data_IF_218314302409
#
_entry.id   IF_218314302409
#
_cell.length_a   1.000
_cell.length_b   1.000
_cell.length_c   1.000
_cell.angle_alpha   90.00
_cell.angle_beta   90.00
_cell.angle_gamma   90.00
#
_symmetry.space_group_name_H-M   'P 1'
#
loop_
_entity.id
_entity.type
_entity.pdbx_description
1 polymer ?
#
# COMPACT_ATOMS: atom_id res chain seq x y z
N UNK A 1 5.47 10.80 -15.88
CA UNK A 1 5.92 10.28 -14.80
C UNK A 1 4.26 9.56 -14.13
N UNK A 2 4.05 8.71 -14.25
CA UNK A 2 2.23 8.07 -13.68
C UNK A 2 2.59 8.65 -12.55
N UNK A 3 0.98 9.17 -12.57
CA UNK A 3 0.48 9.43 -10.86
C UNK A 3 0.83 9.13 -9.33
N UNK A 4 1.11 7.58 -9.65
CA UNK A 4 2.16 7.05 -8.71
C UNK A 4 3.49 7.77 -8.51
N UNK A 5 4.00 7.47 -9.34
CA UNK A 5 5.51 8.25 -9.18
C UNK A 5 5.83 9.68 -8.24
N UNK A 6 4.45 10.19 -8.60
CA UNK A 6 3.96 11.67 -8.02
C UNK A 6 4.22 11.43 -6.78
N UNK A 7 3.00 10.81 -6.09
CA UNK A 7 2.47 10.11 -4.95
C UNK A 7 3.67 9.69 -3.87
N UNK A 8 4.41 8.89 -4.89
CA UNK A 8 5.17 7.80 -4.50
C UNK A 8 6.82 8.37 -4.67
N UNK A 9 6.90 9.49 -4.50
CA UNK A 9 8.04 10.29 -4.83
C UNK A 9 9.18 10.32 -3.97
N UNK A 10 10.73 10.87 -4.41
CA UNK A 10 11.38 10.38 -3.20
C UNK A 10 11.58 11.68 -1.68
N UNK A 11 10.53 12.08 -1.31
CA UNK A 11 10.54 12.71 -0.20
C UNK A 11 9.57 12.52 0.71
N UNK A 12 9.18 11.55 0.56
CA UNK A 12 8.52 9.82 1.22
C UNK A 12 7.37 11.07 1.79
N UNK A 13 6.79 12.42 1.71
CA UNK A 13 5.96 12.92 2.20
C UNK A 13 4.40 12.53 2.70
N UNK A 14 3.97 12.33 1.15
CA UNK A 14 2.86 11.70 1.13
C UNK A 14 2.38 10.35 1.94
N UNK A 15 3.67 9.27 1.64
CA UNK A 15 3.48 8.23 2.02
C UNK A 15 4.00 8.16 4.08
N UNK A 16 4.90 9.06 4.41
CA UNK A 16 4.87 9.00 5.57
C UNK A 16 3.22 9.95 6.20
N UNK A 17 2.80 10.42 5.47
CA UNK A 17 1.54 10.77 6.04
C UNK A 17 0.16 10.18 5.91
N UNK A 18 0.38 8.83 5.22
CA UNK A 18 -0.30 7.73 5.22
C UNK A 18 0.06 6.77 6.17
N UNK A 19 1.23 6.69 6.27
CA UNK A 19 1.79 5.33 7.53
C UNK A 19 1.33 5.73 8.82
N UNK A 20 1.64 6.99 8.97
CA UNK A 20 1.84 7.81 10.54
C UNK A 20 0.50 7.25 11.49
N UNK A 21 -1.05 7.60 10.81
CA UNK A 21 -2.05 7.09 11.43
C UNK A 21 -2.02 5.70 11.23
N UNK A 22 -1.41 4.91 10.96
CA UNK A 22 -1.41 3.29 11.09
C UNK A 22 -0.24 2.57 12.01
N UNK A 23 0.62 3.49 12.37
CA UNK A 23 1.93 2.80 12.84
C UNK A 23 1.55 3.30 14.28
N UNK A 24 2.22 2.59 15.59
CA UNK A 24 2.07 2.47 17.04
C UNK A 24 3.23 2.54 17.42
N UNK A 25 3.76 2.92 18.61
CA UNK A 25 5.00 3.00 19.19
C UNK A 25 5.53 1.62 19.18
N UNK A 26 4.36 1.09 20.16
CA UNK A 26 3.96 -0.35 20.56
C UNK A 26 4.61 -1.69 19.39
N UNK A 27 4.89 -1.38 17.96
CA UNK A 27 4.96 -1.81 16.86
C UNK A 27 6.43 -2.81 16.66
N UNK A 28 6.39 -3.60 16.60
CA UNK A 28 7.78 -5.19 16.95
C UNK A 28 8.15 -4.97 15.89
N UNK A 29 8.73 -4.09 15.05
CA UNK A 29 9.47 -4.16 13.88
C UNK A 29 11.18 -4.06 13.90
N UNK A 30 11.92 -4.86 13.92
CA UNK A 30 13.12 -5.27 13.87
C UNK A 30 13.82 -3.97 13.26
N UNK A 31 15.82 -4.10 13.72
CA UNK A 31 16.26 -2.76 13.25
C UNK A 31 16.50 -2.40 11.59
N UNK A 32 16.30 -3.58 11.05
CA UNK A 32 16.16 -4.14 9.22
C UNK A 32 15.05 -3.24 8.92
N UNK A 33 13.84 -3.48 8.96
CA UNK A 33 12.35 -3.26 9.06
C UNK A 33 12.68 -1.43 9.20
N UNK A 34 12.79 -1.53 10.12
CA UNK A 34 12.66 -0.05 10.77
C UNK A 34 13.74 0.78 9.90
N UNK A 35 14.68 0.51 10.05
CA UNK A 35 16.02 1.46 8.65
C UNK A 35 15.69 1.96 7.00
N UNK A 36 14.23 0.85 7.09
CA UNK A 36 14.12 0.85 5.61
C UNK A 36 12.45 2.27 5.34
N UNK A 37 11.90 2.02 6.32
CA UNK A 37 11.01 3.05 6.84
C UNK A 37 11.08 4.47 6.00
N UNK A 38 10.13 5.90 5.81
CA UNK A 38 10.68 6.99 5.41
C UNK A 38 11.31 7.26 6.80
N UNK A 39 11.89 8.49 6.53
CA UNK A 39 13.34 8.74 8.08
C UNK A 39 12.37 9.69 9.11
N UNK A 40 10.97 10.07 9.10
CA UNK A 40 10.35 10.66 9.57
C UNK A 40 9.13 9.79 10.76
N UNK A 41 9.65 8.24 10.15
CA UNK A 41 8.67 7.22 11.07
C UNK A 41 9.50 6.29 11.65
N UNK A 42 10.80 6.49 11.77
CA UNK A 42 12.09 5.34 11.98
C UNK A 42 12.39 5.75 13.49
N UNK A 43 11.54 6.65 14.40
CA UNK A 43 11.68 7.14 15.48
C UNK A 43 10.07 7.77 16.36
N UNK A 44 9.23 7.03 15.38
CA UNK A 44 8.17 7.51 15.48
C UNK A 44 7.03 6.85 16.85
N UNK A 45 7.07 7.47 18.02
CA UNK A 45 6.36 7.34 19.47
C UNK A 45 5.14 7.89 19.45
N UNK A 46 4.32 8.02 18.53
CA UNK A 46 3.20 7.83 18.85
C UNK A 46 2.22 6.82 18.44
N UNK A 47 0.68 6.36 19.20
CA UNK A 47 0.08 5.68 18.67
C UNK A 47 -0.56 5.83 17.40
N UNK A 48 -1.41 4.74 17.16
CA UNK A 48 -2.34 4.74 16.28
C UNK A 48 -3.53 5.69 16.04
N UNK A 49 -4.14 6.08 14.77
CA UNK A 49 -5.44 6.90 15.15
C UNK A 49 -6.49 6.32 15.46
N UNK A 50 -6.84 6.44 16.20
CA UNK A 50 -8.21 5.94 17.24
C UNK A 50 -9.30 5.47 16.15
N UNK A 51 -9.61 6.35 14.89
CA UNK A 51 -10.82 6.30 14.56
C UNK A 51 -10.36 5.16 13.15
N UNK A 52 -11.26 4.38 13.51
CA UNK A 52 -11.37 2.78 12.47
C UNK A 52 -11.26 3.20 10.81
N UNK A 53 -12.53 4.25 10.98
CA UNK A 53 -12.66 4.39 9.62
C UNK A 53 -11.94 4.97 8.88
N UNK A 54 -10.86 6.02 9.59
CA UNK A 54 -10.12 6.66 8.78
C UNK A 54 -8.60 5.94 8.47
N UNK A 55 -8.31 5.01 9.58
CA UNK A 55 -7.23 4.05 9.33
C UNK A 55 -7.38 2.69 8.14
N UNK A 56 -9.22 2.62 7.86
CA UNK A 56 -9.82 2.17 7.08
C UNK A 56 -9.59 2.64 4.91
N UNK A 57 -9.78 3.94 5.33
CA UNK A 57 -9.34 5.27 4.12
C UNK A 57 -7.70 5.17 4.21
N UNK A 58 -7.27 5.06 4.95
CA UNK A 58 -5.49 4.91 4.41
C UNK A 58 -5.15 3.42 4.09
N UNK A 59 -5.43 2.81 4.39
CA UNK A 59 -5.06 1.12 4.06
C UNK A 59 -5.55 1.39 2.21
N UNK A 60 -7.22 1.40 2.17
CA UNK A 60 -7.59 1.67 0.88
C UNK A 60 -6.66 2.31 -0.12
N UNK A 61 -5.98 3.71 0.24
CA UNK A 61 -4.91 4.24 -0.69
C UNK A 61 -3.80 3.35 -0.96
N UNK A 62 -3.02 3.19 0.50
CA UNK A 62 -1.87 1.81 -0.06
C UNK A 62 -2.33 0.96 -0.95
N UNK A 63 -3.72 0.45 -0.68
CA UNK A 63 -3.78 -0.72 -1.76
C UNK A 63 -4.19 -0.13 -3.26
N UNK A 64 -4.74 0.99 -3.55
CA UNK A 64 -5.03 1.42 -4.73
C UNK A 64 -3.41 1.67 -5.56
N UNK A 65 -2.38 2.63 -4.85
CA UNK A 65 -0.88 1.93 -4.90
C UNK A 65 -0.08 0.77 -5.41
N UNK A 66 -0.74 -0.10 -5.08
CA UNK A 66 -0.41 -1.65 -5.31
C UNK A 66 -0.50 -1.92 -6.65
N UNK A 67 -1.63 -0.59 -7.04
CA UNK A 67 -2.10 -1.37 -9.21
C UNK A 67 -0.70 -0.89 -10.21
N UNK A 68 -0.07 -0.26 -9.63
CA UNK A 68 1.43 -0.27 -10.73
C UNK A 68 2.68 -1.16 -9.62
N UNK A 69 2.92 -1.78 -11.01
CA UNK A 69 4.88 -2.20 -10.22
C UNK A 69 5.56 -1.26 -9.55
N UNK A 70 5.28 -0.08 -9.93
CA UNK A 70 6.25 0.75 -9.32
C UNK A 70 5.75 1.35 -7.83
N UNK A 71 4.67 1.32 -7.65
CA UNK A 71 3.75 1.37 -5.85
C UNK A 71 4.12 -0.11 -5.37
N UNK A 72 4.10 -1.12 -6.37
CA UNK A 72 4.41 -2.37 -4.99
C UNK A 72 5.85 -2.31 -4.95
N UNK A 73 7.05 -1.74 -5.48
CA UNK A 73 8.21 -1.69 -5.52
C UNK A 73 8.21 -0.59 -4.22
N UNK A 74 8.54 0.06 -4.68
CA UNK A 74 8.39 1.37 -3.42
C UNK A 74 7.91 0.90 -2.06
N UNK A 75 6.55 0.70 -2.27
CA UNK A 75 5.82 0.15 -0.89
C UNK A 75 6.88 -1.10 -0.02
N UNK A 76 7.28 -1.85 -0.80
CA UNK A 76 7.81 -3.05 0.02
C UNK A 76 9.29 -2.00 0.21
N UNK A 77 10.34 -1.60 -1.02
CA UNK A 77 11.15 -1.02 0.13
C UNK A 77 10.89 -0.12 1.06
N UNK A 78 10.18 0.29 1.90
CA UNK A 78 9.86 1.28 2.91
C UNK A 78 9.05 0.53 3.38
N UNK A 79 9.12 -0.03 3.97
CA UNK A 79 8.54 -1.04 5.25
C UNK A 79 7.14 -1.17 5.04
N UNK A 80 6.46 -0.95 4.16
CA UNK A 80 5.23 -0.93 4.60
C UNK A 80 4.24 -2.05 5.01
N UNK A 81 4.79 -3.62 4.02
CA UNK A 81 4.46 -4.69 4.43
C UNK A 81 4.66 -4.80 5.89
N UNK A 82 5.84 -4.92 6.92
CA UNK A 82 6.48 -4.94 8.36
C UNK A 82 5.05 -4.12 8.97
N UNK A 83 4.93 -2.59 8.82
CA UNK A 83 4.01 -2.17 9.28
C UNK A 83 2.79 -2.40 9.34
N UNK A 84 2.17 -3.14 8.02
CA UNK A 84 0.65 -3.50 8.27
C UNK A 84 0.68 -4.92 8.62
N UNK A 85 1.82 -5.75 8.94
CA UNK A 85 1.78 -6.65 9.30
C UNK A 85 1.81 -6.56 10.93
N UNK A 86 2.09 -5.44 11.86
CA UNK A 86 1.75 -4.88 13.00
C UNK A 86 0.27 -4.92 13.71
N UNK A 87 -0.09 -3.60 12.56
CA UNK A 87 -1.17 -3.55 12.60
C UNK A 87 -2.28 -4.36 12.48
N UNK A 88 -2.58 -5.67 11.29
CA UNK A 88 -2.99 -6.73 11.32
C UNK A 88 -2.74 -7.65 13.36
N UNK A 89 -1.86 -7.49 13.07
CA UNK A 89 -1.64 -8.52 14.95
C UNK A 89 -2.61 -7.92 15.83
N UNK A 90 -2.23 -6.43 16.09
CA UNK A 90 -2.91 -5.66 16.85
C UNK A 90 -4.69 -5.45 16.95
N UNK A 91 -4.78 -5.61 15.71
CA UNK A 91 -6.59 -5.65 15.56
C UNK A 91 -7.60 -6.90 15.79
N UNK A 92 -6.56 -8.03 15.15
CA UNK A 92 -6.94 -9.05 15.32
C UNK A 92 -7.05 -9.55 17.34
N UNK A 93 -6.02 -8.67 17.85
CA UNK A 93 -5.98 -8.80 19.70
C UNK A 93 -7.02 -8.16 19.95
N UNK A 94 -7.68 -7.29 19.41
CA UNK A 94 -9.22 -6.30 19.62
C UNK A 94 -10.09 -6.97 19.62
N UNK A 95 -10.64 -7.61 18.56
CA UNK A 95 -11.43 -8.45 18.51
C UNK A 95 -12.06 -9.28 19.18
N UNK A 96 -11.01 -10.56 20.04
CA UNK A 96 -11.93 -11.29 21.19
C UNK A 96 -12.15 -10.43 22.19
N UNK A 97 -12.07 -9.06 22.06
CA UNK A 97 -12.48 -8.17 23.49
C UNK A 97 -13.91 -7.60 22.98
N UNK A 98 -14.11 -7.56 21.65
CA UNK A 98 -15.55 -6.35 21.18
C UNK A 98 -16.45 -7.29 20.08
N UNK A 99 -17.64 -7.78 20.53
CA UNK A 99 -18.83 -8.73 20.08
C UNK A 99 -19.34 -7.70 18.58
N UNK A 100 -19.52 -6.34 18.94
CA UNK A 100 -20.57 -5.47 18.57
C UNK A 100 -20.10 -5.25 17.18
N UNK A 101 -19.07 -4.78 16.58
CA UNK A 101 -18.97 -4.51 15.40
C UNK A 101 -18.52 -4.94 14.11
N UNK A 102 -19.20 -5.90 13.99
CA UNK A 102 -19.03 -6.98 12.68
C UNK A 102 -18.90 -6.55 11.72
N UNK A 103 -19.78 -5.88 11.09
CA UNK A 103 -20.04 -5.43 9.37
C UNK A 103 -18.86 -4.62 8.55
N UNK A 104 -18.46 -3.43 9.58
CA UNK A 104 -16.77 -2.73 9.24
C UNK A 104 -15.95 -3.38 9.05
N UNK A 105 -15.62 -4.08 10.70
CA UNK A 105 -14.80 -4.94 10.19
C UNK A 105 -14.19 -5.59 9.75
N UNK A 106 -15.18 -6.16 9.28
CA UNK A 106 -14.95 -7.67 8.39
C UNK A 106 -14.82 -7.02 7.11
N UNK A 107 -15.01 -5.85 6.53
CA UNK A 107 -14.48 -4.85 4.89
C UNK A 107 -12.97 -4.19 5.34
N UNK A 108 -12.81 -4.15 6.72
CA UNK A 108 -11.39 -3.61 7.01
C UNK A 108 -10.98 -4.80 6.62
N UNK A 109 -10.83 -6.18 7.41
CA UNK A 109 -9.62 -7.15 7.49
C UNK A 109 -9.64 -7.56 6.08
N UNK A 110 -10.62 -7.35 5.06
CA UNK A 110 -10.31 -8.07 3.58
C UNK A 110 -9.59 -6.99 3.11
N UNK A 111 -9.67 -5.88 3.08
CA UNK A 111 -8.60 -5.22 2.39
C UNK A 111 -7.54 -4.70 3.03
N UNK A 112 -6.93 -4.76 4.10
CA UNK A 112 -5.69 -4.89 5.15
C UNK A 112 -5.09 -6.47 4.80
N UNK A 113 -5.45 -7.72 4.75
CA UNK A 113 -5.09 -8.66 4.07
C UNK A 113 -4.69 -8.88 2.74
N UNK A 114 -5.48 -8.51 1.87
CA UNK A 114 -5.32 -8.15 0.40
C UNK A 114 -3.78 -7.38 0.26
N UNK A 115 -4.10 -6.14 1.15
CA UNK A 115 -2.90 -5.40 0.82
C UNK A 115 -1.25 -6.33 1.16
N UNK A 116 -1.72 -6.87 2.66
CA UNK A 116 -0.32 -7.95 3.07
C UNK A 116 -0.29 -8.85 1.96
N UNK A 117 -0.97 -9.40 1.71
CA UNK A 117 -0.75 -10.58 0.29
C UNK A 117 -0.26 -10.18 -0.67
N UNK A 118 -0.46 -8.74 -0.88
CA UNK A 118 0.25 -8.45 -2.43
C UNK A 118 1.85 -8.28 -2.04
N UNK A 119 2.27 -7.21 -0.94
CA UNK A 119 3.56 -6.88 -0.45
C UNK A 119 4.30 -7.94 -0.19
N UNK A 120 3.51 -9.01 0.74
CA UNK A 120 4.44 -10.09 0.91
C UNK A 120 5.51 -10.75 0.29
N UNK A 121 5.26 -11.13 -1.04
CA UNK A 121 5.93 -11.39 -1.81
C UNK A 121 6.92 -10.31 -3.11
N UNK A 122 7.67 -10.55 -3.31
CA UNK A 122 8.31 -10.25 -4.63
C UNK A 122 8.13 -10.30 -5.76
N UNK A 123 8.11 -9.88 -6.86
CA UNK A 123 7.18 -9.78 -8.66
C UNK A 123 8.85 -11.01 -9.01
N UNK A 124 9.68 -11.04 -8.48
CA UNK A 124 10.43 -11.73 -8.97
C UNK A 124 10.46 -13.35 -8.27
N UNK A 125 9.16 -13.44 -6.89
CA UNK A 125 9.05 -14.87 -6.76
C UNK A 125 7.84 -15.47 -7.49
N UNK A 126 7.26 -14.14 -7.89
CA UNK A 126 5.58 -14.94 -8.70
C UNK A 126 6.33 -15.18 -10.03
N UNK A 127 5.92 -16.21 -10.55
CA UNK A 127 6.42 -16.76 -11.90
C UNK A 127 5.90 -16.49 -12.87
N UNK A 128 5.81 -15.19 -12.85
CA UNK A 128 4.95 -14.42 -14.14
C UNK A 128 5.56 -13.64 -15.12
N UNK A 129 5.49 -13.84 -15.98
CA UNK A 129 6.05 -13.25 -17.46
C UNK A 129 5.74 -11.81 -17.49
N UNK A 130 6.98 -11.63 -17.65
CA UNK A 130 7.54 -9.85 -17.35
C UNK A 130 6.91 -9.19 -18.69
N UNK A 131 6.53 -9.91 -19.71
CA UNK A 131 5.99 -9.03 -20.95
C UNK A 131 4.42 -9.21 -20.81
N UNK A 132 3.76 -9.81 -19.11
CA UNK A 132 2.37 -9.77 -19.86
C UNK A 132 2.27 -8.10 -19.01
N UNK A 133 1.13 -8.22 -19.98
CA UNK A 133 0.34 -6.25 -19.32
C UNK A 133 -0.49 -6.63 -18.19
N UNK A 134 -1.03 -5.55 -17.28
CA UNK A 134 -1.67 -5.19 -16.85
C UNK A 134 -2.99 -5.19 -16.97
N UNK A 135 -4.05 -6.49 -16.30
CA UNK A 135 -5.06 -5.97 -16.18
C UNK A 135 -6.31 -5.02 -16.72
N UNK A 136 -5.25 -4.12 -16.24
CA UNK A 136 -5.86 -2.65 -16.13
C UNK A 136 -5.73 -1.80 -17.43
N UNK A 137 -4.31 -2.13 -18.09
CA UNK A 137 -4.15 -2.18 -19.76
C UNK A 137 -5.44 -2.35 -20.21
N UNK A 138 -5.58 -3.74 -19.52
CA UNK A 138 -6.94 -4.04 -21.13
C UNK A 138 -7.67 -3.26 -21.21
N UNK A 139 -7.94 -2.73 -22.24
CA UNK A 139 -9.48 -1.38 -22.48
C UNK A 139 -8.62 0.01 -22.99
N UNK A 140 -7.50 0.66 -22.48
CA UNK A 140 -6.92 1.25 -23.59
C UNK A 140 -6.78 1.13 -24.94
N UNK A 141 -7.92 1.35 -25.89
CA UNK A 141 -6.82 1.43 -27.32
C UNK A 141 -6.68 2.61 -27.35
N UNK A 142 -5.07 2.28 -27.93
CA UNK A 142 -4.30 3.78 -28.53
C UNK A 142 -5.41 4.25 -29.99
N UNK A 143 -5.78 5.16 -29.62
CA UNK A 143 -6.26 5.97 -30.99
C UNK A 143 -5.48 6.49 -31.83
N UNK A 144 -5.10 5.21 -32.67
CA UNK A 144 -3.91 5.40 -33.95
C UNK A 144 -4.56 7.01 -34.06
N UNK A 145 -3.62 7.87 -34.26
CA UNK A 145 -4.15 8.99 -34.80
C UNK A 145 -3.79 8.98 -36.52
N UNK A 146 -4.84 9.04 -37.30
CA UNK A 146 -5.23 8.92 -38.94
C UNK A 146 -3.84 9.55 -39.44
N UNK A 147 -2.86 9.37 -40.04
CA UNK A 147 -1.71 9.99 -40.39
C UNK A 147 -2.00 10.86 -42.08
N UNK A 148 -2.11 12.14 -41.63
CA UNK A 148 -2.43 12.90 -42.87
C UNK A 148 -1.63 12.46 -44.03
N UNK A 149 -1.84 11.70 -45.06
CA UNK A 149 -1.02 11.70 -46.28
C UNK A 149 -1.07 13.21 -46.68
N UNK A 150 0.09 13.65 -47.06
CA UNK A 150 0.95 14.93 -47.67
C UNK A 150 0.37 14.29 -49.61
N UNK A 151 -0.91 14.89 -49.99
CA UNK A 151 -0.91 14.84 -51.20
C UNK A 151 0.48 16.11 -51.94
N UNK A 152 0.66 14.98 -53.10
CA UNK A 152 1.94 15.76 -53.61
C UNK A 152 0.89 16.62 -55.00
#
# INVERSE_FOLDING_TARGET
>A
MGLHGSLLDTSDEYLSAILAPLMDVNDNLDEEETSKLPVRLQYYEKERDQSEIVRQKLIEALFQLCATKHGRQVLRSKSVYPAMRELDKATASEEDSKAQHKLLSSQQEHTLHALIGILIRYESEMDVDPDLPSIRELGIQEEEEPVEEKKD
#
